data_IF_330115792446
#
_entry.id   IF_330115792446
#
_cell.length_a   1.000
_cell.length_b   1.000
_cell.length_c   1.000
_cell.angle_alpha   90.00
_cell.angle_beta   90.00
_cell.angle_gamma   90.00
#
_symmetry.space_group_name_H-M   'P 1'
#
loop_
_entity.id
_entity.type
_entity.pdbx_description
1 polymer ?
#
# COMPACT_ATOMS: atom_id res chain seq x y z
N UNK A 1 -0.55 4.58 2.70
CA UNK A 1 -0.93 5.89 2.66
C UNK A 1 -2.18 6.46 3.55
N UNK A 2 -2.74 7.84 3.74
CA UNK A 2 -3.72 8.08 4.41
C UNK A 2 -4.77 8.65 3.61
N UNK A 3 -6.37 8.36 4.38
CA UNK A 3 -7.16 9.10 3.53
C UNK A 3 -8.06 10.16 4.62
N UNK A 4 -8.67 10.82 4.33
CA UNK A 4 -9.62 11.70 4.54
C UNK A 4 -11.18 11.68 4.35
N UNK A 5 -12.28 11.86 5.39
CA UNK A 5 -13.51 12.23 4.03
C UNK A 5 -14.34 12.44 5.32
N UNK A 6 -15.11 13.77 4.61
CA UNK A 6 -16.12 14.31 4.96
C UNK A 6 -17.59 13.98 4.65
N UNK A 7 -18.39 14.02 5.80
CA UNK A 7 -19.42 13.48 5.21
C UNK A 7 -20.71 14.42 6.52
N UNK A 8 -22.16 14.52 5.92
CA UNK A 8 -22.65 14.95 6.76
C UNK A 8 -23.27 14.12 8.10
N UNK A 9 -23.16 14.88 9.22
CA UNK A 9 -23.08 14.24 10.49
C UNK A 9 -24.28 13.33 10.84
N UNK A 10 -25.85 13.18 10.24
CA UNK A 10 -26.70 12.73 9.76
C UNK A 10 -26.85 11.65 9.26
N UNK A 11 -25.95 11.64 7.95
CA UNK A 11 -25.85 9.88 7.29
C UNK A 11 -24.23 9.56 8.06
N UNK A 12 -23.83 9.74 9.41
CA UNK A 12 -23.20 8.76 10.05
C UNK A 12 -23.72 8.02 10.21
N UNK A 13 -22.99 7.05 10.41
CA UNK A 13 -23.40 5.67 11.41
C UNK A 13 -22.21 5.47 12.52
N UNK A 14 -22.30 5.08 13.91
CA UNK A 14 -21.19 5.08 14.73
C UNK A 14 -20.39 3.69 14.77
N UNK A 15 -20.53 2.90 13.38
CA UNK A 15 -19.70 1.70 13.58
C UNK A 15 -19.41 1.64 12.29
N UNK A 16 -18.73 2.42 11.64
CA UNK A 16 -17.87 2.65 10.74
C UNK A 16 -16.73 1.82 10.95
N UNK A 17 -16.02 1.04 10.26
CA UNK A 17 -14.59 0.52 10.70
C UNK A 17 -13.89 0.50 9.29
N UNK A 18 -14.35 0.25 8.28
CA UNK A 18 -13.95 0.57 7.32
C UNK A 18 -14.76 1.96 5.82
N UNK A 19 -13.61 2.38 5.42
CA UNK A 19 -14.06 3.09 3.58
C UNK A 19 -13.38 2.86 2.82
N UNK A 20 -14.61 2.69 1.75
CA UNK A 20 -14.12 2.63 0.18
C UNK A 20 -14.54 3.07 -0.44
N UNK A 21 -14.50 3.08 -1.69
CA UNK A 21 -14.74 3.58 -3.00
C UNK A 21 -15.50 2.71 -3.39
N UNK A 22 -16.49 2.69 -3.94
CA UNK A 22 -16.96 1.60 -5.24
C UNK A 22 -16.39 1.42 -6.46
N UNK A 23 -15.85 1.52 -7.00
CA UNK A 23 -15.08 1.26 -8.11
C UNK A 23 -13.95 1.23 -8.01
N UNK A 24 -13.17 0.73 -6.73
CA UNK A 24 -11.97 0.61 -6.53
C UNK A 24 -11.12 -0.42 -5.28
N UNK A 25 -10.45 -1.31 -5.21
CA UNK A 25 -9.99 -2.27 -4.35
C UNK A 25 -9.53 -1.91 -2.94
N UNK A 26 -9.48 -0.35 -3.45
CA UNK A 26 -8.96 0.24 -1.92
C UNK A 26 -9.95 -0.19 -0.59
N UNK A 27 -9.43 -0.27 0.01
CA UNK A 27 -10.37 -0.21 1.69
C UNK A 27 -9.24 0.47 2.79
N UNK A 28 -9.74 1.69 3.34
CA UNK A 28 -9.28 2.01 4.41
C UNK A 28 -10.03 1.90 5.68
N UNK A 29 -9.01 2.09 6.71
CA UNK A 29 -9.58 1.74 8.30
C UNK A 29 -9.34 2.34 8.62
N UNK A 30 -10.91 2.77 9.51
CA UNK A 30 -11.06 3.82 10.58
C UNK A 30 -10.01 4.03 11.30
N UNK A 31 -9.58 5.06 11.55
CA UNK A 31 -8.65 5.05 13.22
C UNK A 31 -9.34 6.60 14.15
N UNK A 32 -9.96 7.44 13.27
CA UNK A 32 -10.27 8.64 13.48
C UNK A 32 -11.68 9.06 13.15
N UNK A 33 -12.48 9.72 14.01
CA UNK A 33 -13.67 10.32 13.84
C UNK A 33 -13.85 11.88 14.50
N UNK A 34 -13.62 12.89 13.61
CA UNK A 34 -14.24 13.76 14.45
C UNK A 34 -15.33 14.71 13.94
N UNK A 35 -16.23 14.96 14.95
CA UNK A 35 -17.23 15.73 15.08
C UNK A 35 -16.97 16.98 14.65
N UNK A 36 -17.38 17.67 13.41
CA UNK A 36 -17.49 19.60 13.29
C UNK A 36 -18.72 20.14 12.87
N UNK A 37 -18.92 21.14 13.77
CA UNK A 37 -19.79 22.10 13.79
C UNK A 37 -19.34 23.07 13.19
N UNK A 38 -19.97 23.59 11.69
CA UNK A 38 -19.62 24.94 10.94
C UNK A 38 -20.78 25.79 10.48
N UNK A 39 -20.62 26.43 10.15
CA UNK A 39 -22.13 27.67 9.46
C UNK A 39 -22.87 26.94 8.77
N UNK A 40 -22.47 25.88 8.00
CA UNK A 40 -22.53 25.46 6.56
C UNK A 40 -23.34 23.93 7.68
N UNK A 41 -23.40 23.84 8.71
CA UNK A 41 -24.12 22.78 9.17
C UNK A 41 -23.11 21.43 9.93
N UNK A 42 -23.25 20.10 10.35
CA UNK A 42 -22.55 19.50 11.65
C UNK A 42 -22.09 18.60 10.20
N UNK A 43 -20.95 18.37 10.51
CA UNK A 43 -20.17 17.30 10.02
C UNK A 43 -20.02 16.15 10.55
N UNK A 44 -19.20 14.91 9.74
CA UNK A 44 -18.02 14.09 10.41
C UNK A 44 -17.02 13.72 9.43
N UNK A 45 -15.60 14.35 10.17
CA UNK A 45 -14.10 13.70 9.57
C UNK A 45 -13.96 12.78 9.89
N UNK A 46 -13.98 11.53 9.39
CA UNK A 46 -13.65 10.14 8.82
C UNK A 46 -12.21 10.05 8.63
N UNK A 47 -10.93 10.08 9.14
CA UNK A 47 -9.67 9.46 8.82
C UNK A 47 -9.09 8.27 9.41
N UNK A 48 -7.80 7.77 8.10
CA UNK A 48 -7.38 7.01 8.70
C UNK A 48 -6.21 6.46 7.84
N UNK A 49 -5.41 4.62 7.54
CA UNK A 49 -5.53 4.32 6.93
C UNK A 49 -5.25 3.53 5.69
N UNK A 50 -4.82 3.39 4.30
CA UNK A 50 -4.91 2.61 3.60
C UNK A 50 -4.60 0.90 3.94
N UNK A 51 -5.33 -0.11 3.54
CA UNK A 51 -5.38 -1.49 4.11
C UNK A 51 -3.48 -2.30 4.23
N UNK A 52 -2.76 -1.34 3.18
CA UNK A 52 -1.36 -1.88 3.30
C UNK A 52 -0.79 -1.46 4.68
N UNK A 53 -1.67 -0.57 5.92
CA UNK A 53 -0.89 -0.14 6.83
C UNK A 53 -1.20 -1.38 7.98
N UNK A 54 -2.14 -2.17 7.24
CA UNK A 54 -2.56 -3.38 8.57
C UNK A 54 -1.10 -4.02 8.75
N UNK A 55 -0.48 -4.15 7.48
CA UNK A 55 0.89 -4.90 8.02
C UNK A 55 2.22 -4.38 9.12
N UNK A 56 1.70 -3.20 9.42
CA UNK A 56 2.61 -2.39 10.32
C UNK A 56 2.32 -3.08 11.10
N UNK A 57 1.38 -3.52 11.85
CA UNK A 57 1.37 -4.16 13.08
C UNK A 57 1.84 -4.84 13.33
N UNK A 58 2.49 -5.88 12.33
CA UNK A 58 3.91 -6.85 12.53
C UNK A 58 5.17 -6.90 12.47
N UNK A 59 5.54 -7.10 13.60
CA UNK A 59 6.82 -7.22 13.67
C UNK A 59 7.94 -8.47 13.71
N UNK A 60 8.93 -8.41 13.24
CA UNK A 60 9.57 -9.62 12.81
C UNK A 60 10.12 -9.76 14.28
N UNK A 61 9.53 -10.69 14.91
CA UNK A 61 10.05 -11.43 15.96
C UNK A 61 9.73 -12.87 16.24
N UNK A 62 10.11 -14.03 17.18
CA UNK A 62 11.94 -13.96 16.80
C UNK A 62 12.55 -13.40 15.54
N UNK A 63 14.04 -13.15 15.35
CA UNK A 63 14.63 -12.76 14.42
C UNK A 63 14.26 -13.63 13.07
N UNK A 64 14.33 -13.14 12.19
CA UNK A 64 13.88 -13.50 10.96
C UNK A 64 15.36 -13.88 10.16
N UNK A 65 15.94 -15.01 9.92
CA UNK A 65 16.95 -15.44 9.05
C UNK A 65 16.25 -15.92 7.72
N UNK A 66 17.32 -15.71 6.77
CA UNK A 66 16.51 -16.31 5.18
C UNK A 66 17.73 -16.16 4.36
N UNK A 67 17.63 -17.43 3.67
CA UNK A 67 18.58 -17.35 2.47
C UNK A 67 17.67 -18.17 1.22
N UNK A 68 17.59 -17.01 0.10
CA UNK A 68 16.64 -17.94 -0.72
C UNK A 68 16.68 -16.66 -1.86
N UNK A 69 15.44 -17.22 -2.45
CA UNK A 69 14.99 -16.08 -3.53
C UNK A 69 14.04 -15.21 -2.37
N UNK A 70 14.01 -13.91 -3.35
CA UNK A 70 13.09 -12.92 -3.05
C UNK A 70 12.05 -13.23 -3.10
N UNK A 71 11.37 -13.58 -3.81
CA UNK A 71 9.90 -14.53 -3.67
C UNK A 71 9.60 -15.40 -2.60
N UNK A 72 10.39 -16.22 -2.23
CA UNK A 72 10.44 -17.50 -1.14
C UNK A 72 10.33 -16.61 0.20
N UNK A 73 10.91 -15.38 0.11
CA UNK A 73 11.49 -14.41 1.61
C UNK A 73 10.10 -14.37 1.35
N UNK A 74 9.24 -13.23 0.99
CA UNK A 74 7.66 -12.88 1.05
C UNK A 74 7.46 -13.56 1.49
N UNK A 75 6.84 -14.66 0.85
CA UNK A 75 6.12 -14.92 1.15
C UNK A 75 6.37 -16.29 2.29
N UNK A 76 7.64 -17.10 2.67
CA UNK A 76 7.78 -17.37 4.17
C UNK A 76 7.67 -15.57 4.87
N UNK A 77 8.27 -14.49 5.16
CA UNK A 77 7.65 -13.74 6.04
C UNK A 77 6.20 -13.68 6.14
N UNK A 78 5.35 -13.41 5.12
CA UNK A 78 4.05 -13.48 5.32
C UNK A 78 3.43 -14.87 5.85
N UNK A 79 3.67 -15.98 5.64
CA UNK A 79 3.22 -17.26 6.24
C UNK A 79 3.71 -17.13 7.66
N UNK A 80 4.67 -16.92 7.98
CA UNK A 80 4.84 -17.38 9.58
C UNK A 80 4.35 -15.97 10.61
N UNK A 81 4.27 -14.88 10.01
CA UNK A 81 3.98 -13.75 11.05
C UNK A 81 2.90 -13.03 10.96
N UNK A 82 1.78 -13.58 9.60
CA UNK A 82 0.76 -12.77 9.02
C UNK A 82 -0.33 -14.26 8.58
N UNK A 83 -0.31 -14.93 9.74
CA UNK A 83 -1.01 -16.10 9.84
C UNK A 83 -2.30 -16.29 10.36
N UNK A 84 -2.78 -15.33 11.06
CA UNK A 84 -3.62 -14.48 11.48
C UNK A 84 -4.47 -14.12 10.63
N UNK A 85 -4.30 -13.52 9.50
CA UNK A 85 -5.10 -12.39 8.88
C UNK A 85 -5.90 -13.52 8.42
N UNK A 86 -7.94 -13.58 8.19
CA UNK A 86 -8.65 -14.37 8.19
C UNK A 86 -8.51 -14.20 6.10
N UNK A 87 -8.56 -15.49 6.06
CA UNK A 87 -8.41 -15.45 4.52
C UNK A 87 -7.52 -14.83 3.85
N UNK A 88 -6.28 -14.56 3.80
CA UNK A 88 -5.17 -13.72 3.04
C UNK A 88 -4.73 -14.70 2.12
N UNK A 89 -4.96 -14.34 1.08
CA UNK A 89 -4.60 -14.76 -0.69
C UNK A 89 -2.93 -14.10 -0.60
N UNK A 90 -1.87 -14.38 -0.97
CA UNK A 90 -0.77 -14.13 -1.64
C UNK A 90 -0.37 -14.62 -2.70
N UNK A 91 -0.03 -13.58 -3.96
CA UNK A 91 0.16 -13.79 -4.73
C UNK A 91 1.58 -12.66 -5.07
N UNK A 92 2.37 -13.79 -4.54
CA UNK A 92 4.05 -13.12 -5.40
C UNK A 92 4.85 -13.97 -6.43
N UNK A 93 3.86 -13.96 -7.85
CA UNK A 93 3.81 -14.88 -8.79
C UNK A 93 5.01 -13.51 -9.47
N UNK A 94 4.64 -12.83 -9.33
CA UNK A 94 5.98 -11.46 -10.05
C UNK A 94 7.05 -11.50 -9.28
N UNK A 95 7.27 -11.95 -8.16
CA UNK A 95 8.04 -11.45 -7.44
C UNK A 95 9.68 -12.01 -7.73
N UNK A 96 10.69 -10.90 -7.97
CA UNK A 96 12.14 -11.66 -8.42
C UNK A 96 12.50 -12.43 -7.51
N UNK A 97 13.36 -13.32 -8.40
CA UNK A 97 13.36 -14.71 -8.28
C UNK A 97 15.07 -14.74 -7.70
N UNK A 98 15.36 -13.76 -7.84
CA UNK A 98 17.33 -13.48 -7.59
C UNK A 98 17.27 -13.74 -5.96
N UNK A 99 18.68 -14.72 -5.90
CA UNK A 99 18.47 -14.90 -4.34
C UNK A 99 19.08 -13.96 -3.31
N UNK A 100 18.49 -13.72 -2.26
CA UNK A 100 18.76 -12.94 -0.80
C UNK A 100 19.48 -13.51 0.55
N UNK A 101 20.17 -12.77 0.94
CA UNK A 101 20.51 -13.96 2.54
C UNK A 101 20.74 -12.50 3.12
N UNK A 102 19.87 -12.51 4.49
CA UNK A 102 19.95 -11.41 5.47
C UNK A 102 19.34 -11.65 6.79
N UNK A 103 19.81 -11.52 7.46
CA UNK A 103 18.67 -11.38 9.01
C UNK A 103 18.05 -10.54 9.58
N UNK A 104 17.27 -10.21 10.18
CA UNK A 104 16.73 -9.09 11.02
C UNK A 104 15.40 -9.32 11.95
N UNK A 105 15.53 -8.04 13.36
CA UNK A 105 14.36 -8.64 13.99
C UNK A 105 14.21 -7.30 14.56
N UNK A 106 13.40 -6.97 14.86
CA UNK A 106 12.46 -5.79 15.36
C UNK A 106 12.23 -4.39 14.38
N UNK A 107 11.93 -5.24 13.34
CA UNK A 107 11.45 -4.28 12.09
C UNK A 107 10.35 -5.08 11.82
N UNK A 108 9.11 -3.87 11.46
CA UNK A 108 7.78 -3.85 10.53
C UNK A 108 7.74 -4.94 8.87
N UNK A 109 6.81 -5.48 9.13
CA UNK A 109 7.04 -6.87 7.82
C UNK A 109 7.04 -5.57 6.74
N UNK A 110 5.96 -4.90 6.78
CA UNK A 110 5.78 -4.24 5.59
C UNK A 110 6.83 -3.23 5.10
N UNK A 111 7.76 -2.42 5.95
CA UNK A 111 8.56 -1.94 6.13
C UNK A 111 9.82 -3.08 5.48
N UNK A 112 10.21 -3.90 6.05
CA UNK A 112 11.40 -4.85 5.29
C UNK A 112 10.91 -5.52 4.30
N UNK A 113 9.75 -5.63 3.78
CA UNK A 113 9.33 -6.21 2.57
C UNK A 113 9.35 -5.21 1.49
N UNK A 114 9.22 -3.82 1.81
CA UNK A 114 9.36 -2.56 0.64
C UNK A 114 10.69 -2.31 0.74
N UNK A 115 11.80 -2.50 1.63
CA UNK A 115 12.85 -2.21 1.51
C UNK A 115 13.59 -3.64 0.52
N UNK A 116 13.37 -4.14 0.64
CA UNK A 116 13.96 -5.87 -0.38
C UNK A 116 13.12 -5.59 -1.62
N UNK A 117 11.92 -5.26 -1.90
CA UNK A 117 11.56 -5.40 -3.41
C UNK A 117 12.00 -4.10 -3.95
N UNK A 118 11.85 -2.99 -3.40
CA UNK A 118 12.59 -1.70 -3.86
C UNK A 118 13.92 -1.65 -4.81
N UNK A 119 14.66 -2.53 -4.14
CA UNK A 119 15.92 -2.84 -4.42
C UNK A 119 15.92 -3.59 -6.47
N UNK A 120 14.47 -3.99 -6.63
CA UNK A 120 14.46 -4.66 -7.81
C UNK A 120 13.04 -3.94 -8.75
N UNK A 121 13.24 -2.77 -8.29
CA UNK A 121 11.95 -1.59 -8.63
C UNK A 121 10.68 -2.65 -8.68
N UNK A 122 10.33 -3.37 -7.70
CA UNK A 122 8.84 -4.05 -6.88
C UNK A 122 8.07 -3.37 -6.40
N UNK A 123 7.00 -3.68 -6.62
CA UNK A 123 6.15 -2.95 -4.70
C UNK A 123 5.00 -4.09 -4.39
N UNK A 124 4.96 -4.10 -3.62
CA UNK A 124 3.39 -4.20 -3.36
C UNK A 124 1.97 -3.67 -3.12
N UNK A 125 0.49 -4.49 -2.84
CA UNK A 125 -0.52 -3.95 -2.51
C UNK A 125 -1.29 -5.32 -1.71
N UNK A 126 -2.03 -4.21 -0.96
CA UNK A 126 -3.41 -4.88 -0.52
C UNK A 126 -4.28 -4.58 -1.11
N UNK A 127 -5.46 -5.41 -1.52
CA UNK A 127 -6.89 -4.83 -1.98
C UNK A 127 -8.04 -6.15 -1.07
N UNK A 128 -9.06 -5.66 -0.98
CA UNK A 128 -10.24 -6.33 -0.46
C UNK A 128 -11.30 -7.11 -1.50
N UNK A 129 -11.00 -8.53 -1.21
CA UNK A 129 -12.04 -9.09 -2.50
C UNK A 129 -13.56 -9.27 -1.44
N UNK A 130 -14.14 -8.40 -2.26
CA UNK A 130 -15.42 -8.63 -1.55
C UNK A 130 -16.41 -9.68 -1.41
N UNK A 131 -16.15 -10.51 -2.77
CA UNK A 131 -16.68 -11.90 -3.11
C UNK A 131 -16.09 -13.01 -2.39
N UNK A 132 -14.95 -12.76 -1.76
CA UNK A 132 -14.69 -14.12 -0.83
C UNK A 132 -14.03 -13.33 0.67
N UNK A 133 -14.46 -12.20 0.92
CA UNK A 133 -14.43 -11.75 1.88
C UNK A 133 -13.20 -11.98 2.59
N UNK A 134 -11.85 -11.30 1.83
CA UNK A 134 -10.34 -11.54 2.26
C UNK A 134 -9.52 -10.71 1.90
N UNK A 135 -8.58 -11.00 2.33
CA UNK A 135 -7.50 -9.47 1.81
C UNK A 135 -6.46 -10.16 0.78
N UNK A 136 -6.33 -9.86 -0.19
CA UNK A 136 -5.24 -10.06 -1.61
C UNK A 136 -3.83 -9.47 -1.51
N UNK A 137 -2.89 -10.02 -1.19
CA UNK A 137 -1.86 -9.38 -1.04
C UNK A 137 -0.98 -9.57 -1.93
N UNK A 138 -0.77 -8.86 -3.28
CA UNK A 138 -0.24 -9.25 -4.25
C UNK A 138 1.38 -7.87 -4.16
N UNK A 139 2.38 -8.87 -4.99
CA UNK A 139 3.66 -8.40 -5.67
C UNK A 139 3.78 -7.95 -7.41
N UNK A 140 3.86 -6.30 -7.24
CA UNK A 140 4.06 -6.27 -8.65
C UNK A 140 5.09 -5.33 -9.30
N UNK A 141 5.34 -5.61 -10.49
CA UNK A 141 6.61 -4.60 -10.95
C UNK A 141 5.83 -3.02 -11.31
N UNK A 142 6.43 -1.71 -10.87
CA UNK A 142 5.99 -0.92 -11.82
C UNK A 142 6.26 -0.82 -13.30
N UNK A 143 5.67 0.38 -14.51
CA UNK A 143 5.80 0.05 -15.27
C UNK A 143 6.63 1.38 -15.78
N UNK A 144 7.49 0.98 -16.63
CA UNK A 144 8.83 2.19 -17.17
C UNK A 144 7.50 3.32 -17.87
N UNK A 145 7.76 3.81 -17.68
CA UNK A 145 6.69 4.89 -18.49
C UNK A 145 7.13 6.14 -19.03
N UNK A 146 8.99 6.25 -19.10
CA UNK A 146 9.82 7.06 -19.11
C UNK A 146 9.44 7.34 -21.36
N UNK A 147 9.69 9.04 -21.38
CA UNK A 147 9.76 8.48 -22.66
C UNK A 147 10.48 8.20 -23.50
N UNK A 148 11.59 7.50 -23.14
CA UNK A 148 12.91 6.46 -23.90
C UNK A 148 11.75 4.98 -23.93
N UNK A 149 11.47 4.46 -22.77
CA UNK A 149 10.94 2.98 -22.51
C UNK A 149 9.74 3.04 -22.71
N UNK A 150 8.65 3.70 -22.86
CA UNK A 150 7.64 3.28 -22.62
C UNK A 150 6.75 3.59 -24.33
N UNK A 151 7.19 3.76 -25.29
CA UNK A 151 6.99 3.43 -26.72
C UNK A 151 7.96 1.74 -26.71
N UNK A 152 8.95 1.51 -26.77
CA UNK A 152 9.34 0.30 -26.71
C UNK A 152 8.87 -0.82 -26.24
N UNK A 153 8.00 -0.23 -24.88
CA UNK A 153 7.01 -1.69 -24.58
C UNK A 153 6.01 -1.76 -24.50
N UNK A 154 5.29 -0.27 -25.43
CA UNK A 154 4.04 -0.82 -25.99
C UNK A 154 3.15 0.16 -24.99
N UNK A 155 3.79 0.94 -24.54
CA UNK A 155 2.57 2.21 -23.40
C UNK A 155 2.64 3.03 -23.63
N UNK A 156 1.84 3.87 -23.30
CA UNK A 156 1.82 5.75 -23.60
C UNK A 156 2.73 6.05 -22.13
N UNK A 157 3.64 7.51 -22.29
CA UNK A 157 4.30 8.12 -22.01
C UNK A 157 3.79 8.81 -20.98
N UNK A 158 4.09 8.37 -19.60
CA UNK A 158 3.59 9.06 -18.90
C UNK A 158 3.93 10.72 -18.79
N UNK A 159 2.96 11.43 -19.04
CA UNK A 159 2.95 13.24 -18.98
C UNK A 159 2.71 13.65 -17.57
N UNK A 160 3.70 14.58 -17.17
CA UNK A 160 3.07 15.00 -16.06
C UNK A 160 3.45 16.65 -16.20
N UNK A 161 1.86 17.34 -16.22
CA UNK A 161 1.78 18.43 -16.26
C UNK A 161 1.01 19.34 -15.81
N UNK A 162 1.47 20.67 -15.25
CA UNK A 162 0.90 21.56 -14.32
C UNK A 162 -0.44 21.75 -14.56
N UNK A 163 -1.18 22.12 -15.99
CA UNK A 163 -2.14 22.29 -16.33
C UNK A 163 -3.42 21.47 -16.49
N UNK A 164 -2.55 20.20 -15.85
CA UNK A 164 -3.79 19.11 -15.50
C UNK A 164 -3.92 18.64 -14.10
N UNK A 165 -3.36 19.41 -13.84
CA UNK A 165 -3.37 19.43 -11.94
C UNK A 165 -2.31 17.96 -11.25
N UNK A 166 -1.25 17.69 -12.10
CA UNK A 166 -0.83 16.40 -11.90
C UNK A 166 -0.35 16.80 -10.64
N UNK A 167 0.40 18.21 -10.58
CA UNK A 167 1.23 18.79 -9.51
C UNK A 167 1.34 19.92 -9.41
N UNK A 168 0.66 20.79 -7.94
CA UNK A 168 0.84 22.25 -7.81
C UNK A 168 2.48 22.76 -7.44
N UNK A 169 3.21 22.21 -6.52
CA UNK A 169 3.86 22.91 -6.30
C UNK A 169 5.02 21.56 -6.61
N UNK A 170 6.29 22.04 -7.93
CA UNK A 170 7.45 21.46 -8.24
C UNK A 170 8.70 22.06 -7.75
N UNK A 171 9.52 21.57 -6.85
CA UNK A 171 10.41 22.01 -6.57
C UNK A 171 11.74 20.84 -7.15
N UNK A 172 12.86 21.37 -7.95
CA UNK A 172 13.93 20.58 -8.33
C UNK A 172 15.05 21.24 -7.79
N UNK A 173 15.72 20.12 -7.32
CA UNK A 173 17.03 20.36 -6.15
C UNK A 173 17.88 19.63 -7.22
N UNK A 174 19.15 20.73 -8.13
CA UNK A 174 20.21 19.82 -8.66
C UNK A 174 21.45 20.03 -7.40
N UNK A 175 21.82 18.77 -6.44
CA UNK A 175 22.90 18.85 -6.38
C UNK A 175 24.50 18.55 -7.06
N UNK A 176 25.39 19.61 -7.49
CA UNK A 176 26.27 19.62 -8.92
C UNK A 176 27.41 18.95 -7.34
N UNK A 177 27.50 18.02 -7.28
CA UNK A 177 28.77 17.14 -6.15
C UNK A 177 29.65 16.60 -7.31
#
# INVERSE_FOLDING_TARGET
>A
GQYSVQILAKDYENSFLYVYRNSEAELGIVQKVEHISEERGEFVQISGFFLESALNNYILHPTFSFNGSVKDCISTMLSIYCDDIPNFNVDVSQAPTTSISFQKTGEEIASQMFSILQKYEYSFSLSYDYIHNGIDFRVWSGLDRTSEVAPILGHETAIFNQNWGHFKNLIVTTDDS
#
